data_IF_943078021976
#
_entry.id   IF_943078021976
#
_cell.length_a   1.000
_cell.length_b   1.000
_cell.length_c   1.000
_cell.angle_alpha   90.00
_cell.angle_beta   90.00
_cell.angle_gamma   90.00
#
_symmetry.space_group_name_H-M   'P 1'
#
loop_
_entity.id
_entity.type
_entity.pdbx_description
1 polymer ?
#
# COMPACT_ATOMS: atom_id res chain seq x y z
N UNK A 1 -32.90 -4.68 14.79
CA UNK A 1 -33.27 -4.99 13.31
C UNK A 1 -31.53 -4.78 13.35
N UNK A 2 -30.42 -5.64 12.55
CA UNK A 2 -29.54 -5.98 12.75
C UNK A 2 -28.63 -4.93 11.64
N UNK A 3 -28.35 -3.63 11.82
CA UNK A 3 -27.56 -2.78 10.89
C UNK A 3 -26.53 -3.30 10.30
N UNK A 4 -26.46 -5.11 10.40
CA UNK A 4 -25.18 -5.71 10.52
C UNK A 4 -24.53 -5.85 9.54
N UNK A 5 -24.08 -5.15 8.57
CA UNK A 5 -23.91 -5.13 6.87
C UNK A 5 -22.39 -4.54 6.45
N UNK A 6 -22.59 -3.37 7.16
CA UNK A 6 -21.45 -2.13 6.23
C UNK A 6 -21.08 -1.67 7.19
N UNK A 7 -20.40 -2.03 8.40
CA UNK A 7 -19.42 -1.31 9.27
C UNK A 7 -18.17 -2.29 8.78
N UNK A 8 -17.83 -2.25 7.87
CA UNK A 8 -16.59 -2.62 7.72
C UNK A 8 -15.75 -1.46 8.72
N UNK A 9 -14.93 -1.74 9.57
CA UNK A 9 -14.61 -1.25 10.15
C UNK A 9 -13.63 -0.04 9.75
N UNK A 10 -13.45 1.01 9.12
CA UNK A 10 -13.12 1.71 8.42
C UNK A 10 -11.87 2.18 9.37
N UNK A 11 -12.28 2.19 9.96
CA UNK A 11 -10.54 2.67 11.13
C UNK A 11 -10.08 1.34 10.96
N UNK A 12 -10.18 -0.17 11.46
CA UNK A 12 -9.26 -1.00 10.56
C UNK A 12 -8.83 -1.11 9.31
N UNK A 13 -9.54 -1.27 8.27
CA UNK A 13 -9.32 -1.27 7.10
C UNK A 13 -7.72 0.54 7.17
N UNK A 14 -8.29 1.59 7.20
CA UNK A 14 -7.25 2.87 7.48
C UNK A 14 -5.63 2.32 7.57
N UNK A 15 -6.17 1.67 9.22
CA UNK A 15 -5.03 1.35 10.09
C UNK A 15 -4.19 -0.44 9.29
N UNK A 16 -5.12 -1.00 8.64
CA UNK A 16 -4.26 -1.83 7.71
C UNK A 16 -3.81 -1.39 6.45
N UNK A 17 -4.33 -0.32 5.53
CA UNK A 17 -3.61 -0.03 4.72
C UNK A 17 -2.26 0.70 5.11
N UNK A 18 -2.38 1.62 6.03
CA UNK A 18 -1.10 2.13 7.14
C UNK A 18 -0.20 1.70 7.02
N UNK A 19 -0.01 -0.14 7.63
CA UNK A 19 0.89 -1.08 8.03
C UNK A 19 1.04 -1.22 7.05
N UNK A 20 0.56 -1.71 5.31
CA UNK A 20 0.99 -2.12 4.80
C UNK A 20 1.86 -1.02 4.02
N UNK A 21 1.87 0.33 3.93
CA UNK A 21 2.52 0.97 3.28
C UNK A 21 3.57 1.16 4.41
N UNK A 22 3.89 1.05 5.46
CA UNK A 22 5.14 0.98 6.54
C UNK A 22 5.87 -0.26 6.00
N UNK A 23 5.11 -1.36 5.95
CA UNK A 23 5.81 -2.71 5.85
C UNK A 23 6.34 -2.55 4.13
N UNK A 24 5.59 -2.26 3.41
CA UNK A 24 6.40 -1.50 2.05
C UNK A 24 7.32 -0.84 2.06
N UNK A 25 7.62 -0.08 2.74
CA UNK A 25 8.74 0.67 2.71
C UNK A 25 10.28 0.34 3.62
N UNK A 26 10.02 -0.48 4.44
CA UNK A 26 10.86 -1.47 5.34
C UNK A 26 11.06 -2.51 3.79
N UNK A 27 10.05 -3.26 3.29
CA UNK A 27 10.44 -4.34 2.23
C UNK A 27 11.37 -3.43 1.13
N UNK A 28 11.34 -2.28 0.61
CA UNK A 28 12.10 -1.05 -0.30
C UNK A 28 13.53 -1.10 0.27
N UNK A 29 13.45 -0.90 1.38
CA UNK A 29 14.75 -0.50 2.26
C UNK A 29 15.80 -1.75 2.55
N UNK A 30 15.16 -3.06 2.75
CA UNK A 30 15.75 -4.03 3.15
C UNK A 30 16.29 -4.09 1.34
N UNK A 31 15.21 -4.72 0.22
CA UNK A 31 15.83 -4.66 -1.26
C UNK A 31 16.95 -3.99 -1.61
N UNK A 32 17.22 -2.53 -0.88
CA UNK A 32 17.85 -1.53 -1.32
C UNK A 32 19.23 -1.93 -0.38
N UNK A 33 18.92 -2.19 0.65
CA UNK A 33 20.31 -2.74 1.66
C UNK A 33 20.81 -3.95 0.98
N UNK A 34 19.98 -5.23 0.47
CA UNK A 34 20.19 -6.50 -0.21
C UNK A 34 21.23 -6.24 -1.24
N UNK A 35 20.98 -5.12 -1.90
CA UNK A 35 21.42 -4.81 -3.21
C UNK A 35 22.63 -4.14 -3.47
N UNK A 36 22.67 -3.45 -2.40
CA UNK A 36 24.33 -2.90 -1.77
C UNK A 36 25.40 -3.71 -1.57
N UNK A 37 24.79 -4.91 -0.78
CA UNK A 37 25.77 -5.63 -0.25
C UNK A 37 26.02 -6.79 -1.68
N UNK A 38 24.67 -7.23 -2.31
CA UNK A 38 25.10 -8.11 -3.47
C UNK A 38 26.17 -7.19 -4.37
N UNK A 39 26.22 -5.75 -4.53
CA UNK A 39 27.04 -5.12 -5.61
C UNK A 39 28.54 -5.49 -5.53
N UNK A 40 28.38 -5.00 -3.91
CA UNK A 40 30.19 -5.92 -3.44
C UNK A 40 30.04 -7.73 -4.22
N UNK A 41 29.45 -8.53 -3.72
CA UNK A 41 29.75 -9.65 -3.79
C UNK A 41 29.60 -9.96 -5.47
N UNK A 42 29.03 -9.39 -6.37
CA UNK A 42 29.02 -9.44 -8.01
C UNK A 42 29.81 -9.04 -8.59
N UNK A 43 30.21 -7.97 -7.99
CA UNK A 43 31.79 -6.89 -8.62
C UNK A 43 32.89 -8.53 -8.61
N UNK A 44 32.99 -9.45 -7.82
CA UNK A 44 33.62 -10.72 -8.01
C UNK A 44 33.35 -11.86 -9.20
N UNK A 45 31.79 -11.77 -9.05
CA UNK A 45 31.54 -12.99 -9.91
C UNK A 45 32.21 -12.57 -11.51
N UNK A 46 32.26 -13.57 -12.26
CA UNK A 46 33.11 -13.57 -13.48
C UNK A 46 31.83 -14.84 -14.64
N UNK A 47 31.88 -14.01 -15.60
CA UNK A 47 30.79 -14.87 -16.56
C UNK A 47 29.30 -14.87 -16.28
N UNK A 48 28.50 -15.33 -16.90
CA UNK A 48 27.00 -15.48 -16.97
C UNK A 48 26.21 -15.16 -16.04
N UNK A 49 26.48 -15.21 -14.59
CA UNK A 49 26.03 -15.36 -13.97
C UNK A 49 25.73 -13.67 -13.16
N UNK A 50 26.63 -13.13 -13.26
CA UNK A 50 26.88 -11.66 -13.01
C UNK A 50 25.74 -11.01 -14.10
N UNK A 51 25.81 -11.66 -15.51
CA UNK A 51 24.31 -10.86 -16.33
C UNK A 51 23.57 -11.35 -15.87
N UNK A 52 23.20 -12.48 -15.53
CA UNK A 52 21.81 -13.13 -15.36
C UNK A 52 21.35 -11.99 -13.97
N UNK A 53 22.32 -11.83 -13.35
CA UNK A 53 21.96 -11.10 -12.10
C UNK A 53 21.46 -9.75 -12.64
N UNK A 54 22.66 -9.07 -13.08
CA UNK A 54 22.25 -7.29 -13.15
C UNK A 54 20.99 -7.12 -14.44
N UNK A 55 21.34 -8.27 -15.66
CA UNK A 55 20.28 -8.03 -16.65
C UNK A 55 18.66 -8.45 -16.05
N UNK A 56 18.72 -9.29 -15.35
CA UNK A 56 17.10 -9.88 -15.17
C UNK A 56 16.64 -9.84 -13.34
N UNK A 57 17.53 -10.01 -12.64
CA UNK A 57 16.95 -10.42 -10.80
C UNK A 57 16.72 -9.03 -10.46
N UNK A 58 17.78 -8.18 -10.21
CA UNK A 58 17.77 -6.68 -9.82
C UNK A 58 16.95 -5.40 -10.43
N UNK A 59 16.60 -5.99 -11.71
CA UNK A 59 15.57 -5.04 -12.42
C UNK A 59 14.09 -5.64 -12.27
N UNK A 60 13.97 -7.29 -12.06
CA UNK A 60 12.96 -7.89 -11.68
C UNK A 60 12.43 -7.51 -10.20
N UNK A 61 12.88 -7.33 -9.01
CA UNK A 61 13.18 -6.92 -7.98
C UNK A 61 12.52 -5.47 -7.90
N UNK A 62 13.20 -4.16 -8.46
CA UNK A 62 13.12 -3.31 -8.43
C UNK A 62 11.77 -3.33 -8.65
N UNK A 63 11.48 -3.65 -9.89
CA UNK A 63 9.78 -3.33 -10.48
C UNK A 63 9.09 -3.63 -9.77
N UNK A 64 9.24 -5.19 -9.33
CA UNK A 64 8.26 -5.66 -8.37
C UNK A 64 8.13 -5.07 -6.81
N UNK A 65 8.96 -4.72 -6.58
CA UNK A 65 8.80 -3.19 -5.36
C UNK A 65 8.11 -2.03 -5.58
N UNK A 66 8.38 -1.60 -6.84
CA UNK A 66 7.84 -0.49 -7.28
C UNK A 66 6.35 -0.87 -7.09
N UNK A 67 6.31 -1.60 -7.78
CA UNK A 67 4.59 -2.20 -7.95
C UNK A 67 4.05 -2.38 -7.05
N UNK A 68 4.43 -3.20 -5.97
CA UNK A 68 3.77 -2.88 -4.44
C UNK A 68 3.85 -1.64 -3.82
N UNK A 69 4.55 -1.12 -4.20
CA UNK A 69 4.27 0.69 -3.47
C UNK A 69 3.04 1.53 -3.94
N UNK A 70 3.19 1.08 -5.34
CA UNK A 70 2.09 1.73 -6.42
C UNK A 70 0.55 1.13 -5.95
N UNK A 71 0.23 -0.11 -5.81
CA UNK A 71 -0.68 -0.96 -5.41
C UNK A 71 -1.12 -0.36 -4.42
N UNK A 72 -0.29 -0.24 -2.94
CA UNK A 72 -0.77 -0.01 -1.92
C UNK A 72 -1.21 1.92 -1.70
N UNK A 73 -0.37 2.35 -2.35
CA UNK A 73 -0.77 4.44 -2.69
C UNK A 73 -2.35 3.91 -2.75
N UNK A 74 -2.44 3.32 -4.00
CA UNK A 74 -4.19 3.42 -4.45
C UNK A 74 -4.83 2.50 -3.63
N UNK A 75 -4.37 1.61 -2.79
CA UNK A 75 -5.39 1.27 -1.53
C UNK A 75 -5.56 2.36 -0.51
N UNK A 76 -4.69 2.88 -0.58
CA UNK A 76 -4.63 4.13 0.68
C UNK A 76 -6.16 5.22 -0.03
N UNK A 77 -5.51 5.77 -1.00
CA UNK A 77 -6.24 7.05 -1.91
C UNK A 77 -7.50 6.32 -1.75
N UNK A 78 -8.38 5.18 -2.00
CA UNK A 78 -9.19 4.43 -2.43
C UNK A 78 -10.12 4.55 -0.67
N UNK A 79 -9.43 4.33 0.15
CA UNK A 79 -10.00 4.06 1.69
C UNK A 79 -10.29 5.67 1.71
N UNK A 80 -9.31 6.01 1.60
CA UNK A 80 -9.63 7.62 2.30
C UNK A 80 -10.83 8.45 1.52
N UNK A 81 -11.21 8.16 0.45
CA UNK A 81 -12.15 8.92 -0.84
C UNK A 81 -13.80 7.87 -0.37
N UNK A 82 -13.40 6.99 0.01
CA UNK A 82 -14.50 6.12 0.82
C UNK A 82 -14.62 6.55 2.45
N UNK A 83 -14.04 6.90 3.28
CA UNK A 83 -14.14 7.30 4.28
C UNK A 83 -14.95 8.86 4.39
N UNK A 84 -13.91 9.55 3.21
CA UNK A 84 -14.82 10.88 3.14
C UNK A 84 -16.16 10.61 2.11
N UNK A 85 -16.50 10.00 1.45
CA UNK A 85 -17.93 10.06 0.62
C UNK A 85 -18.71 9.66 2.07
N UNK A 86 -18.04 8.20 3.02
CA UNK A 86 -19.11 7.91 4.12
C UNK A 86 -19.16 9.42 5.18
N UNK A 87 -18.81 9.72 5.39
CA UNK A 87 -18.35 11.30 6.93
C UNK A 87 -19.67 11.79 5.79
N UNK A 88 -19.47 12.14 4.31
CA UNK A 88 -20.03 13.65 3.84
C UNK A 88 -21.86 12.64 3.79
N UNK A 89 -21.89 11.77 3.29
CA UNK A 89 -23.03 10.83 3.16
C UNK A 89 -24.06 10.65 4.69
N UNK A 90 -23.02 10.36 6.00
CA UNK A 90 -23.29 10.69 7.29
C UNK A 90 -24.32 12.40 7.53
N UNK A 91 -23.13 12.76 7.21
CA UNK A 91 -23.50 14.71 7.64
C UNK A 91 -24.37 14.94 7.22
N UNK A 92 -24.97 14.73 5.83
CA UNK A 92 -26.10 15.01 4.72
C UNK A 92 -27.67 14.36 5.58
N UNK A 93 -27.38 13.08 5.79
CA UNK A 93 -28.49 12.12 6.30
C UNK A 93 -28.59 13.08 7.71
N UNK A 94 -27.71 13.34 8.56
CA UNK A 94 -28.07 13.79 9.90
C UNK A 94 -28.55 14.79 9.93
N UNK A 95 -28.67 16.09 8.59
CA UNK A 95 -29.00 17.23 8.55
C UNK A 95 -30.13 17.60 8.01
N UNK A 96 -30.46 16.30 7.02
CA UNK A 96 -32.17 15.70 6.69
C UNK A 96 -32.80 15.60 7.73
N UNK A 97 -32.21 14.53 8.76
CA UNK A 97 -33.14 14.29 10.18
C UNK A 97 -33.56 15.61 10.96
N UNK A 98 -32.65 16.57 10.94
CA UNK A 98 -32.95 17.66 11.70
C UNK A 98 -33.67 18.11 11.24
N UNK A 99 -33.70 18.94 9.71
CA UNK A 99 -34.79 19.18 9.21
C UNK A 99 -36.23 18.90 9.22
N UNK A 100 -36.49 17.47 9.09
CA UNK A 100 -37.72 16.64 9.63
C UNK A 100 -38.59 16.70 10.42
N UNK A 101 -37.25 17.06 11.68
CA UNK A 101 -38.21 17.18 13.34
C UNK A 101 -38.01 18.46 13.74
N UNK A 102 -37.90 19.88 13.04
CA UNK A 102 -38.35 21.10 12.98
C UNK A 102 -39.87 20.80 12.33
#
# INVERSE_FOLDING_TARGET
MSDSGISIDHLQAGQSAQAMMEETGRIQAIVTELQQQMETVVNDWIGPDRDVYKQKVLPTWNAEVAALSQILTRFSTTLNDVSDNYKRTVQTNAENFLDIRM
#
